data_IF_555614495454
#
_entry.id   IF_555614495454
#
_cell.length_a   1.000
_cell.length_b   1.000
_cell.length_c   1.000
_cell.angle_alpha   90.00
_cell.angle_beta   90.00
_cell.angle_gamma   90.00
#
_symmetry.space_group_name_H-M   'P 1'
#
loop_
_entity.id
_entity.type
_entity.pdbx_description
1 polymer ?
#
# COMPACT_ATOMS: atom_id res chain seq x y z
N UNK A 1 -6.68 -8.42 -26.73
CA UNK A 1 -6.44 -8.02 -28.00
C UNK A 1 -5.11 -8.24 -28.28
N UNK A 2 -4.54 -9.56 -29.05
CA UNK A 2 -2.95 -9.39 -29.67
C UNK A 2 -3.00 -8.25 -30.57
N UNK A 3 -1.50 -7.86 -30.15
CA UNK A 3 -1.15 -6.88 -31.61
C UNK A 3 -0.95 -7.70 -32.98
N UNK A 4 -1.95 -8.28 -33.57
CA UNK A 4 -1.47 -9.05 -34.42
C UNK A 4 -2.65 -9.54 -35.54
N UNK A 5 -2.37 -8.56 -36.23
CA UNK A 5 -3.78 -8.04 -37.76
C UNK A 5 -4.58 -9.66 -37.96
N UNK A 6 -3.74 -10.76 -37.18
CA UNK A 6 -4.55 -12.36 -37.39
C UNK A 6 -4.93 -13.00 -36.01
N UNK A 7 -5.99 -13.90 -36.41
CA UNK A 7 -6.54 -14.78 -35.27
C UNK A 7 -6.91 -16.23 -35.62
N UNK A 8 -5.99 -17.12 -35.08
CA UNK A 8 -6.74 -18.21 -35.16
C UNK A 8 -7.54 -18.82 -34.37
N UNK A 9 -8.73 -19.31 -35.01
CA UNK A 9 -10.10 -19.95 -34.28
C UNK A 9 -9.39 -21.29 -34.95
N UNK A 10 -9.91 -22.06 -33.30
CA UNK A 10 -10.16 -23.54 -33.42
C UNK A 10 -11.29 -23.44 -33.02
N UNK A 11 -11.69 -24.61 -34.30
CA UNK A 11 -13.23 -25.17 -34.01
C UNK A 11 -12.57 -26.74 -33.64
N UNK A 12 -14.20 -27.24 -33.34
CA UNK A 12 -13.99 -28.97 -32.73
C UNK A 12 -13.39 -30.17 -33.62
N UNK A 13 -12.92 -29.48 -35.04
CA UNK A 13 -12.06 -30.57 -35.88
C UNK A 13 -10.85 -30.02 -36.22
N UNK A 14 -10.86 -28.82 -35.38
CA UNK A 14 -9.07 -28.80 -35.79
C UNK A 14 -8.28 -29.68 -34.80
N UNK A 15 -6.92 -30.13 -35.60
CA UNK A 15 -6.02 -31.09 -34.84
C UNK A 15 -5.06 -30.08 -34.75
N UNK A 16 -4.31 -30.47 -33.28
CA UNK A 16 -3.15 -29.82 -32.82
C UNK A 16 -1.99 -30.87 -32.92
N UNK A 17 -1.11 -31.15 -33.42
CA UNK A 17 0.32 -31.66 -33.56
C UNK A 17 1.87 -30.97 -33.44
N UNK A 18 1.87 -31.97 -32.18
CA UNK A 18 3.32 -31.23 -31.80
C UNK A 18 4.53 -31.34 -33.25
N UNK A 19 4.87 -29.85 -33.22
CA UNK A 19 5.89 -29.85 -34.18
C UNK A 19 7.30 -30.15 -34.11
N UNK A 20 8.00 -30.87 -34.90
CA UNK A 20 9.65 -31.53 -34.38
C UNK A 20 10.46 -30.80 -34.26
N UNK A 21 10.96 -30.31 -33.56
CA UNK A 21 12.13 -29.41 -33.40
C UNK A 21 13.26 -29.16 -34.55
N UNK A 22 13.02 -27.90 -35.03
CA UNK A 22 13.38 -27.45 -36.36
C UNK A 22 14.43 -26.38 -36.17
N UNK A 23 15.82 -26.16 -36.57
CA UNK A 23 16.43 -25.34 -36.28
C UNK A 23 15.69 -23.49 -37.35
N UNK A 24 15.02 -23.69 -37.89
CA UNK A 24 14.27 -22.92 -38.07
C UNK A 24 12.88 -22.25 -37.40
N UNK A 25 12.25 -23.21 -36.46
CA UNK A 25 11.52 -23.03 -35.36
C UNK A 25 12.42 -22.18 -34.09
N UNK A 26 13.48 -22.27 -33.95
CA UNK A 26 14.53 -21.15 -32.74
C UNK A 26 14.12 -19.53 -32.97
N UNK A 27 13.74 -19.55 -34.30
CA UNK A 27 14.09 -17.93 -34.58
C UNK A 27 12.23 -17.52 -34.28
N UNK A 28 11.22 -18.40 -33.78
CA UNK A 28 9.92 -18.01 -33.21
C UNK A 28 10.06 -17.60 -31.66
N UNK A 29 9.96 -16.21 -31.70
CA UNK A 29 9.79 -16.02 -30.22
C UNK A 29 8.75 -16.38 -29.79
N UNK A 30 9.11 -16.92 -28.23
CA UNK A 30 8.48 -17.23 -27.67
C UNK A 30 7.25 -16.39 -27.09
N UNK A 31 7.83 -15.64 -26.57
CA UNK A 31 6.54 -14.25 -26.07
C UNK A 31 7.19 -12.84 -26.63
N UNK A 32 6.31 -12.22 -26.95
CA UNK A 32 6.52 -11.01 -27.63
C UNK A 32 6.25 -9.82 -26.61
N UNK A 33 6.82 -9.07 -25.92
CA UNK A 33 6.29 -7.92 -24.98
C UNK A 33 6.49 -6.28 -25.50
N UNK A 34 5.47 -5.86 -25.13
CA UNK A 34 5.48 -4.20 -25.88
C UNK A 34 5.56 -3.23 -24.22
N UNK A 35 6.23 -3.35 -23.59
CA UNK A 35 6.57 -2.31 -21.96
C UNK A 35 6.32 -1.28 -21.89
N UNK A 36 5.79 -0.69 -21.15
CA UNK A 36 5.26 0.54 -20.43
C UNK A 36 5.67 0.68 -19.31
N UNK A 37 6.29 1.82 -19.32
CA UNK A 37 7.17 2.41 -18.13
C UNK A 37 5.80 2.41 -17.13
N UNK A 38 6.10 2.19 -15.88
CA UNK A 38 5.90 2.17 -14.24
C UNK A 38 4.67 3.68 -14.60
N UNK A 39 5.69 4.75 -14.52
CA UNK A 39 5.26 6.22 -14.56
C UNK A 39 4.58 6.96 -15.60
N UNK A 40 4.52 6.37 -16.80
CA UNK A 40 3.33 6.17 -17.62
C UNK A 40 2.30 5.84 -17.22
N UNK A 41 1.57 4.57 -16.41
CA UNK A 41 0.44 4.32 -16.00
C UNK A 41 -0.58 4.88 -15.61
N UNK A 42 -0.24 6.35 -15.24
CA UNK A 42 -0.66 7.72 -14.13
C UNK A 42 -1.60 8.14 -15.61
N UNK A 43 -1.32 8.09 -16.71
CA UNK A 43 -1.73 9.18 -17.81
C UNK A 43 -2.51 8.23 -19.02
N UNK A 44 -2.93 6.24 -18.46
CA UNK A 44 -3.82 5.32 -19.28
C UNK A 44 -5.25 5.33 -18.98
N UNK A 45 -5.73 5.20 -19.60
CA UNK A 45 -7.25 5.20 -19.36
C UNK A 45 -7.55 3.79 -18.47
N UNK A 46 -8.35 3.32 -17.40
CA UNK A 46 -8.68 2.70 -16.55
C UNK A 46 -9.48 1.47 -17.96
N UNK A 47 -8.94 0.33 -17.42
CA UNK A 47 -9.34 -0.81 -18.41
C UNK A 47 -8.19 -0.99 -19.66
N UNK A 48 -7.09 -0.30 -19.87
CA UNK A 48 -5.79 -0.70 -20.93
C UNK A 48 -4.97 -1.82 -20.59
N UNK A 49 -4.83 -2.30 -21.42
CA UNK A 49 -3.88 -3.81 -20.95
C UNK A 49 -2.58 -3.26 -21.09
N UNK A 50 -1.94 -3.43 -20.61
CA UNK A 50 -0.13 -3.28 -20.78
C UNK A 50 0.58 -4.15 -20.60
N UNK A 51 2.18 -4.51 -21.25
CA UNK A 51 3.00 -5.09 -19.92
C UNK A 51 3.98 -4.37 -19.52
N UNK A 52 4.71 -4.80 -18.75
CA UNK A 52 5.51 -4.05 -17.75
C UNK A 52 6.55 -4.56 -16.80
N UNK A 53 7.94 -4.58 -17.29
CA UNK A 53 9.32 -5.06 -16.93
C UNK A 53 9.30 -4.08 -15.32
N UNK A 54 9.58 -4.82 -14.21
CA UNK A 54 9.38 -4.10 -13.03
C UNK A 54 10.70 -5.12 -11.97
N UNK A 55 11.42 -4.52 -10.93
CA UNK A 55 12.00 -5.32 -9.76
C UNK A 55 10.45 -5.32 -8.65
N UNK A 56 10.10 -6.67 -8.57
CA UNK A 56 9.59 -7.47 -7.54
C UNK A 56 9.74 -6.55 -5.88
N UNK A 57 9.24 -5.92 -5.53
CA UNK A 57 9.35 -5.15 -3.91
C UNK A 57 8.98 -5.59 -2.87
N UNK A 58 7.67 -6.19 -3.22
CA UNK A 58 7.09 -6.67 -2.21
C UNK A 58 5.70 -8.42 -2.68
N UNK A 59 5.65 -9.19 -2.20
CA UNK A 59 4.74 -9.78 -2.36
C UNK A 59 3.89 -10.08 -1.21
N UNK A 60 2.32 -9.70 -1.26
CA UNK A 60 1.94 -10.20 0.16
C UNK A 60 0.97 -11.78 0.46
N UNK A 61 0.79 -12.13 1.10
CA UNK A 61 0.18 -13.41 1.77
C UNK A 61 -1.68 -13.75 0.59
N UNK A 62 -1.58 -14.88 0.47
CA UNK A 62 -3.08 -15.25 -0.52
C UNK A 62 -3.84 -15.44 0.66
N UNK A 63 -4.86 -14.50 0.06
CA UNK A 63 -6.17 -13.89 1.32
C UNK A 63 -6.95 -14.25 0.02
N UNK A 64 -7.89 -15.84 0.70
CA UNK A 64 -9.38 -15.93 0.21
C UNK A 64 -10.29 -14.20 0.38
N UNK A 65 -11.20 -14.11 -0.66
CA UNK A 65 -12.04 -13.28 -0.63
C UNK A 65 -13.43 -13.69 -1.19
N UNK A 66 -14.70 -13.18 -0.81
CA UNK A 66 -16.09 -13.91 -1.39
C UNK A 66 -16.59 -12.19 -2.53
N UNK A 67 -16.60 -12.64 -3.41
CA UNK A 67 -16.84 -12.04 -4.67
C UNK A 67 -18.33 -10.95 -4.53
N UNK A 68 -19.16 -10.40 -5.39
CA UNK A 68 -20.29 -9.80 -4.81
C UNK A 68 -21.11 -10.84 -5.31
N UNK A 69 -20.81 -11.89 -6.23
CA UNK A 69 -21.86 -12.69 -6.59
C UNK A 69 -21.95 -13.92 -6.02
N UNK A 70 -21.34 -14.07 -4.57
CA UNK A 70 -21.32 -14.97 -3.71
C UNK A 70 -19.84 -15.93 -3.82
N UNK A 71 -18.80 -15.97 -4.96
CA UNK A 71 -18.26 -16.88 -5.26
C UNK A 71 -16.89 -16.74 -4.53
N UNK A 72 -16.37 -17.68 -4.08
CA UNK A 72 -14.66 -17.47 -3.60
C UNK A 72 -13.94 -17.25 -4.74
N UNK A 73 -12.95 -16.47 -4.34
CA UNK A 73 -11.78 -16.52 -5.13
C UNK A 73 -10.45 -16.17 -4.63
N UNK A 74 -9.03 -15.81 -4.85
CA UNK A 74 -8.07 -15.89 -4.43
C UNK A 74 -7.16 -14.72 -4.56
N UNK A 75 -6.72 -14.05 -3.93
CA UNK A 75 -6.08 -12.62 -3.97
C UNK A 75 -4.59 -12.52 -3.34
N UNK A 76 -3.63 -12.19 -4.78
CA UNK A 76 -2.63 -11.72 -3.96
C UNK A 76 -2.11 -10.23 -4.46
N UNK A 77 -1.10 -9.51 -3.86
CA UNK A 77 -1.21 -8.35 -3.99
C UNK A 77 0.50 -8.56 -4.51
N UNK A 78 1.23 -8.02 -5.47
CA UNK A 78 2.75 -7.62 -5.43
C UNK A 78 2.92 -6.49 -6.16
N UNK A 79 3.94 -5.85 -5.40
CA UNK A 79 4.39 -4.51 -5.78
C UNK A 79 5.88 -4.52 -6.63
N UNK A 80 5.57 -3.86 -7.84
CA UNK A 80 6.95 -3.37 -8.72
C UNK A 80 7.01 -2.42 -8.86
N UNK A 81 8.61 -2.09 -9.18
CA UNK A 81 9.07 -0.63 -9.17
C UNK A 81 9.89 -1.04 -10.78
N UNK A 82 10.36 0.51 -11.23
CA UNK A 82 11.12 0.40 -13.00
C UNK A 82 11.86 1.34 -12.80
N UNK A 83 12.46 1.48 -13.79
CA UNK A 83 13.25 2.86 -14.14
C UNK A 83 12.84 4.03 -14.03
N UNK A 84 11.55 4.54 -14.18
CA UNK A 84 10.87 5.73 -13.86
C UNK A 84 10.84 6.21 -12.76
N UNK A 85 11.50 5.71 -11.81
CA UNK A 85 11.44 5.55 -10.16
C UNK A 85 9.99 5.65 -9.53
N UNK A 86 9.13 4.99 -10.14
CA UNK A 86 7.71 4.59 -9.78
C UNK A 86 7.67 3.45 -9.32
N UNK A 87 6.98 3.11 -8.64
CA UNK A 87 6.16 1.28 -8.27
C UNK A 87 5.14 1.39 -8.40
N UNK A 88 3.91 0.34 -8.69
CA UNK A 88 2.93 -0.12 -8.38
C UNK A 88 2.22 -0.90 -7.93
N UNK A 89 1.33 -1.42 -7.47
CA UNK A 89 0.81 -2.53 -7.73
C UNK A 89 0.09 -3.06 -8.51
N UNK A 90 0.65 -4.41 -8.28
CA UNK A 90 -0.15 -5.70 -9.14
C UNK A 90 -1.13 -6.57 -8.34
N UNK A 91 -2.69 -6.65 -8.56
CA UNK A 91 -3.48 -7.73 -8.05
C UNK A 91 -3.25 -8.71 -9.03
N UNK A 92 -3.29 -10.08 -8.37
CA UNK A 92 -2.89 -11.23 -8.67
C UNK A 92 -4.45 -12.07 -8.30
N UNK A 93 -5.17 -12.44 -9.56
CA UNK A 93 -6.62 -12.89 -9.28
C UNK A 93 -6.54 -14.49 -9.13
N UNK A 94 -7.28 -15.38 -8.49
CA UNK A 94 -7.93 -16.57 -8.46
C UNK A 94 -6.25 -17.63 -8.75
N UNK A 95 -6.34 -18.26 -9.56
CA UNK A 95 -5.24 -19.42 -10.07
C UNK A 95 -3.99 -18.90 -10.42
N UNK A 96 -3.81 -17.72 -11.07
CA UNK A 96 -2.70 -16.79 -11.03
C UNK A 96 -1.99 -16.43 -9.45
N UNK A 97 -2.91 -15.71 -8.90
CA UNK A 97 -2.50 -15.50 -7.23
C UNK A 97 -1.71 -16.35 -6.33
N UNK A 98 -2.66 -17.44 -6.86
CA UNK A 98 -2.23 -19.63 -5.87
C UNK A 98 -0.92 -19.93 -6.72
N UNK A 99 -0.88 -19.95 -8.26
CA UNK A 99 0.58 -20.45 -8.74
C UNK A 99 1.65 -19.53 -9.42
N UNK A 100 1.36 -18.13 -10.48
CA UNK A 100 2.63 -17.84 -10.30
C UNK A 100 2.63 -16.33 -9.20
N UNK A 101 1.80 -16.36 -8.29
CA UNK A 101 2.25 -15.39 -6.97
C UNK A 101 2.74 -16.52 -6.08
N UNK A 102 2.75 -17.54 -5.72
CA UNK A 102 3.72 -18.83 -5.04
C UNK A 102 5.14 -18.44 -5.84
N UNK A 103 4.95 -18.56 -7.01
CA UNK A 103 6.43 -19.18 -6.96
C UNK A 103 7.57 -17.40 -7.52
N UNK A 104 6.36 -16.25 -6.99
CA UNK A 104 7.03 -15.09 -6.95
C UNK A 104 7.75 -14.88 -5.52
N UNK A 105 6.64 -15.56 -4.68
CA UNK A 105 7.20 -15.43 -3.53
C UNK A 105 8.29 -16.27 -2.61
N UNK A 106 7.84 -17.35 -3.59
CA UNK A 106 9.64 -18.41 -3.15
C UNK A 106 10.41 -18.25 -3.81
N UNK A 107 10.75 -17.27 -5.31
CA UNK A 107 11.91 -16.78 -5.83
C UNK A 107 12.44 -15.33 -4.60
N UNK A 108 11.83 -14.64 -4.03
CA UNK A 108 11.91 -13.79 -3.30
C UNK A 108 12.53 -14.42 -1.50
N UNK A 109 11.72 -15.37 -1.45
CA UNK A 109 12.40 -15.81 0.00
C UNK A 109 13.83 -16.50 -0.42
N UNK A 110 13.99 -17.22 -1.57
CA UNK A 110 14.82 -18.02 -1.95
C UNK A 110 16.28 -17.81 -2.11
N UNK A 111 16.07 -16.12 -3.15
CA UNK A 111 17.28 -15.78 -2.58
C UNK A 111 17.58 -14.63 -1.52
N UNK A 112 16.98 -15.07 -0.50
CA UNK A 112 17.51 -14.24 1.19
C UNK A 112 17.68 -12.76 0.87
N UNK A 113 17.70 -12.06 1.90
CA UNK A 113 18.30 -10.39 1.79
C UNK A 113 19.22 -10.19 1.41
N UNK A 114 19.04 -10.03 -0.36
CA UNK A 114 19.70 -9.45 -0.76
C UNK A 114 20.15 -9.43 -2.46
N UNK A 115 19.33 -10.10 -3.12
CA UNK A 115 19.45 -10.44 -4.78
C UNK A 115 18.10 -10.15 -5.00
N UNK A 116 17.50 -9.32 -5.75
CA UNK A 116 16.88 -8.53 -6.56
C UNK A 116 16.14 -9.74 -7.42
N UNK A 117 14.57 -9.81 -7.46
CA UNK A 117 14.33 -10.38 -8.24
C UNK A 117 13.44 -9.62 -9.43
N UNK A 118 13.79 -10.34 -11.02
CA UNK A 118 13.33 -8.61 -11.91
C UNK A 118 12.10 -9.87 -12.83
N UNK A 119 11.02 -8.89 -12.71
CA UNK A 119 9.91 -9.82 -13.29
C UNK A 119 9.37 -9.16 -14.91
N UNK A 120 9.02 -9.62 -15.55
CA UNK A 120 8.33 -9.65 -16.89
C UNK A 120 7.20 -9.97 -16.99
N UNK A 121 6.20 -8.94 -17.00
CA UNK A 121 4.69 -9.16 -16.58
C UNK A 121 3.90 -8.53 -18.27
N UNK A 122 3.23 -9.49 -19.09
CA UNK A 122 2.26 -9.60 -19.94
C UNK A 122 0.75 -9.56 -19.69
N UNK A 123 0.40 -8.75 -20.33
CA UNK A 123 -1.39 -8.79 -20.28
C UNK A 123 -2.07 -7.88 -18.82
N UNK A 124 -1.62 -7.22 -18.18
CA UNK A 124 -2.05 -6.53 -17.26
C UNK A 124 -3.17 -5.58 -17.50
N UNK A 125 -4.07 -5.45 -17.02
CA UNK A 125 -4.91 -4.50 -16.90
C UNK A 125 -5.04 -3.54 -15.70
N UNK A 126 -4.72 -2.03 -16.35
CA UNK A 126 -5.02 -0.47 -15.44
C UNK A 126 -6.24 -0.62 -15.04
N UNK A 127 -5.80 -0.51 -13.50
CA UNK A 127 -7.47 -0.59 -12.79
C UNK A 127 -7.57 1.02 -11.84
N UNK A 128 -8.26 1.26 -10.93
CA UNK A 128 -8.86 2.72 -10.53
C UNK A 128 -8.96 2.30 -9.18
N UNK A 129 -8.46 1.50 -8.50
CA UNK A 129 -8.54 1.21 -7.09
C UNK A 129 -7.12 1.32 -6.52
N UNK A 130 -7.85 2.56 -5.40
CA UNK A 130 -6.97 3.38 -4.75
C UNK A 130 -5.59 3.71 -4.95
N UNK A 131 -5.84 4.60 -6.08
CA UNK A 131 -4.89 4.74 -7.47
C UNK A 131 -5.00 4.08 -8.75
N UNK A 132 -3.55 4.56 -9.23
CA UNK A 132 -3.41 3.30 -10.65
C UNK A 132 -3.01 2.43 -9.93
N UNK A 133 -3.49 1.19 -10.09
CA UNK A 133 -2.74 -0.10 -9.80
C UNK A 133 -3.18 -0.99 -11.31
N UNK A 134 -2.25 -2.15 -11.49
CA UNK A 134 -2.18 -2.89 -12.23
C UNK A 134 -3.64 -4.63 -11.55
N UNK A 135 -3.83 -5.13 -12.24
CA UNK A 135 -4.84 -6.26 -12.13
C UNK A 135 -4.18 -7.57 -13.37
N UNK A 136 -4.78 -8.74 -12.52
CA UNK A 136 -4.43 -9.64 -13.73
C UNK A 136 -5.84 -9.78 -14.43
N UNK A 137 -5.43 -10.41 -15.46
CA UNK A 137 -6.47 -11.27 -16.71
C UNK A 137 -6.49 -12.48 -17.10
N UNK A 138 -7.26 -12.81 -17.44
CA UNK A 138 -7.17 -14.78 -17.78
C UNK A 138 -5.52 -15.07 -18.56
N UNK A 139 -5.41 -14.04 -19.81
CA UNK A 139 -4.20 -14.24 -20.46
C UNK A 139 -2.90 -13.97 -20.04
N UNK A 140 -3.09 -13.27 -18.36
CA UNK A 140 -1.91 -12.60 -18.07
C UNK A 140 -0.78 -13.51 -17.46
N UNK A 141 0.60 -13.04 -17.99
CA UNK A 141 1.76 -14.39 -17.75
C UNK A 141 2.80 -13.12 -16.96
N UNK A 142 3.72 -14.00 -16.44
CA UNK A 142 4.63 -13.22 -15.34
C UNK A 142 6.01 -14.76 -15.46
N UNK A 143 7.27 -13.53 -16.14
CA UNK A 143 8.62 -14.31 -16.09
C UNK A 143 9.36 -13.76 -15.68
N UNK A 144 10.46 -14.71 -14.59
CA UNK A 144 11.08 -13.82 -13.89
C UNK A 144 12.73 -14.17 -14.67
N UNK A 145 13.59 -13.51 -14.55
CA UNK A 145 14.46 -12.84 -14.96
C UNK A 145 15.15 -13.70 -16.54
N UNK A 146 14.28 -13.15 -17.19
CA UNK A 146 14.52 -13.88 -18.34
C UNK A 146 15.72 -12.69 -19.16
N UNK A 147 15.78 -12.84 -20.21
CA UNK A 147 16.92 -12.67 -21.10
C UNK A 147 16.64 -11.31 -22.12
N UNK A 148 16.40 -9.84 -21.42
CA UNK A 148 15.48 -9.49 -22.77
C UNK A 148 16.20 -8.16 -21.98
N UNK A 149 16.74 -7.02 -23.40
CA UNK A 149 17.43 -5.60 -23.45
C UNK A 149 16.66 -4.62 -22.28
N UNK A 150 15.30 -4.77 -21.95
CA UNK A 150 15.05 -3.89 -20.89
C UNK A 150 15.26 -4.29 -19.36
N UNK A 151 15.14 -5.87 -19.03
CA UNK A 151 15.80 -6.36 -18.27
C UNK A 151 16.97 -6.06 -17.72
N UNK A 152 18.03 -6.01 -18.86
CA UNK A 152 19.82 -5.67 -18.70
C UNK A 152 19.44 -4.13 -17.96
N UNK A 153 18.86 -3.23 -18.73
CA UNK A 153 18.69 -2.04 -18.21
C UNK A 153 17.63 -1.59 -16.95
N UNK A 154 16.95 -2.51 -16.48
CA UNK A 154 16.52 -2.41 -15.47
C UNK A 154 17.70 -2.94 -14.37
N UNK A 155 18.51 -3.92 -14.42
CA UNK A 155 18.96 -4.77 -13.41
C UNK A 155 20.39 -3.27 -13.11
N UNK A 156 21.21 -2.63 -14.27
CA UNK A 156 22.11 -1.32 -14.32
C UNK A 156 21.02 -0.05 -13.60
N UNK A 157 19.88 0.13 -13.60
CA UNK A 157 18.90 1.03 -12.98
C UNK A 157 19.11 0.80 -11.14
N UNK A 158 18.74 -0.69 -10.89
CA UNK A 158 18.76 -1.11 -9.38
C UNK A 158 20.23 -1.10 -9.07
N UNK A 159 21.18 -1.26 -9.37
CA UNK A 159 22.71 -1.23 -8.83
C UNK A 159 22.97 -0.10 -8.60
N UNK A 160 22.61 0.82 -9.50
CA UNK A 160 22.95 2.69 -9.44
C UNK A 160 22.30 3.13 -8.15
N UNK A 161 21.34 2.02 -7.45
CA UNK A 161 20.50 2.14 -6.29
C UNK A 161 19.12 3.53 -6.84
N UNK A 162 18.59 3.22 -7.85
CA UNK A 162 17.16 3.76 -8.38
C UNK A 162 16.09 3.32 -7.26
N UNK A 163 16.23 2.74 -6.50
CA UNK A 163 15.01 1.93 -5.38
C UNK A 163 14.97 2.82 -4.45
N UNK A 164 16.03 3.99 -4.02
CA UNK A 164 16.25 4.46 -2.91
C UNK A 164 14.96 5.74 -2.99
N UNK A 165 14.52 6.01 -4.06
CA UNK A 165 13.65 7.31 -4.38
C UNK A 165 12.42 6.59 -4.73
N UNK A 166 11.45 6.17 -4.62
CA UNK A 166 10.35 5.62 -5.54
C UNK A 166 8.81 6.58 -5.25
N UNK A 167 8.28 6.91 -6.18
CA UNK A 167 7.15 7.17 -6.22
C UNK A 167 6.30 6.13 -6.32
N UNK A 168 4.65 5.91 -5.34
CA UNK A 168 4.38 4.86 -5.72
C UNK A 168 2.98 5.36 -6.68
N UNK A 169 2.25 4.93 -7.37
CA UNK A 169 1.23 5.47 -7.97
C UNK A 169 0.02 4.35 -7.87
N UNK A 170 0.01 3.25 -7.13
CA UNK A 170 -0.83 2.78 -6.19
C UNK A 170 -1.02 3.36 -4.58
N UNK A 171 -1.97 3.79 -4.37
CA UNK A 171 -2.06 4.46 -2.66
C UNK A 171 -2.82 2.79 -2.28
N UNK A 172 -1.79 2.02 -1.27
CA UNK A 172 -1.76 0.69 -0.34
C UNK A 172 -3.09 1.22 0.60
N UNK A 173 -3.91 0.47 0.50
CA UNK A 173 -5.05 0.64 1.15
C UNK A 173 -6.21 1.30 0.83
N UNK A 174 -7.38 0.47 1.08
CA UNK A 174 -8.80 0.92 1.07
C UNK A 174 -9.68 2.49 1.01
N UNK A 175 -9.20 2.97 0.04
CA UNK A 175 -10.40 3.72 -0.30
C UNK A 175 -9.58 5.13 -0.17
N UNK A 176 -9.08 6.07 -1.09
CA UNK A 176 -9.24 7.35 -0.71
C UNK A 176 -7.59 8.40 -1.23
N UNK A 177 -7.79 9.08 -1.64
CA UNK A 177 -6.97 10.09 -1.51
C UNK A 177 -5.86 10.48 -2.32
N UNK A 178 -5.53 10.16 -3.72
CA UNK A 178 -4.04 10.13 -4.41
C UNK A 178 -3.09 11.49 -3.23
N UNK A 179 -1.99 11.34 -3.17
CA UNK A 179 -0.94 11.38 -2.25
C UNK A 179 -0.49 13.30 -3.24
N UNK A 180 -0.83 13.12 -4.57
CA UNK A 180 -0.82 14.16 -5.19
C UNK A 180 -1.78 15.67 -4.80
N UNK A 181 -3.35 14.89 -4.54
CA UNK A 181 -4.46 15.66 -4.17
C UNK A 181 -4.61 15.50 -2.91
N UNK A 182 -3.70 16.58 -2.36
CA UNK A 182 -3.72 16.84 -0.68
C UNK A 182 -5.20 17.90 -0.33
N UNK A 183 -5.41 17.73 1.12
CA UNK A 183 -6.24 19.23 1.52
C UNK A 183 -5.37 19.55 2.14
N UNK A 184 -5.62 20.98 2.81
CA UNK A 184 -5.00 21.30 4.18
C UNK A 184 -5.54 20.87 5.45
N UNK A 185 -4.86 20.90 6.53
CA UNK A 185 -5.41 20.62 8.03
C UNK A 185 -6.86 21.38 8.23
N UNK A 186 -6.33 23.08 7.76
CA UNK A 186 -7.61 23.91 8.52
C UNK A 186 -9.03 23.52 7.29
N UNK A 187 -8.77 22.64 5.71
CA UNK A 187 -9.90 22.39 5.11
C UNK A 187 -10.49 21.14 5.98
N UNK A 188 -9.97 20.25 6.14
CA UNK A 188 -10.25 19.11 7.27
C UNK A 188 -11.23 19.10 8.34
N UNK A 189 -10.67 20.29 8.93
CA UNK A 189 -11.88 20.93 10.31
C UNK A 189 -12.88 21.81 9.90
N UNK A 190 -12.73 22.54 8.83
CA UNK A 190 -13.99 23.55 8.68
C UNK A 190 -14.06 23.35 7.63
N UNK A 191 -14.47 22.73 6.08
CA UNK A 191 -15.34 22.76 5.06
C UNK A 191 -15.38 21.03 4.39
N UNK A 192 -14.76 19.78 5.64
CA UNK A 192 -15.22 18.39 5.34
C UNK A 192 -16.55 18.12 5.77
N UNK A 193 -17.23 18.11 4.72
CA UNK A 193 -18.85 17.62 4.91
C UNK A 193 -18.62 15.99 5.26
N UNK A 194 -18.99 15.11 5.85
CA UNK A 194 -19.33 14.06 6.54
C UNK A 194 -20.31 13.78 5.95
N UNK A 195 -20.64 12.75 4.89
CA UNK A 195 -22.18 12.38 5.06
C UNK A 195 -22.29 10.86 6.30
N UNK A 196 -23.29 11.31 6.60
CA UNK A 196 -23.57 10.31 8.19
C UNK A 196 -23.61 8.46 7.59
N UNK A 197 -21.95 7.87 8.29
CA UNK A 197 -22.65 7.04 7.97
C UNK A 197 -21.47 6.08 6.85
N UNK A 198 -20.79 7.22 6.15
CA UNK A 198 -19.79 6.97 5.60
C UNK A 198 -18.25 7.80 5.50
N UNK A 199 -17.41 7.19 5.66
CA UNK A 199 -15.65 7.57 5.79
C UNK A 199 -15.79 7.94 4.95
N UNK A 200 -14.54 9.23 4.80
CA UNK A 200 -13.88 10.57 3.60
C UNK A 200 -12.34 9.70 4.30
N UNK A 201 -12.13 9.28 3.04
CA UNK A 201 -10.29 9.30 2.75
C UNK A 201 -9.90 10.23 2.27
N UNK A 202 -8.81 10.86 2.93
CA UNK A 202 -7.81 12.01 2.40
C UNK A 202 -6.34 12.36 2.80
N UNK A 203 -5.98 13.08 2.11
CA UNK A 203 -4.40 12.90 2.57
C UNK A 203 -3.98 14.40 2.69
N UNK A 204 -2.93 14.55 4.11
CA UNK A 204 -2.47 15.89 4.26
C UNK A 204 -1.04 15.41 4.20
N UNK A 205 -0.48 16.52 4.26
CA UNK A 205 0.53 16.52 4.60
C UNK A 205 1.18 17.45 5.62
N UNK A 206 1.61 16.90 7.03
CA UNK A 206 2.08 17.81 8.36
C UNK A 206 3.62 17.36 8.80
N UNK A 207 3.38 18.61 9.90
CA UNK A 207 4.95 18.02 10.52
C UNK A 207 3.89 17.31 11.94
N UNK A 208 4.75 16.58 12.56
CA UNK A 208 3.78 15.72 14.34
C UNK A 208 4.32 16.84 14.64
N UNK A 209 3.84 17.66 15.25
CA UNK A 209 4.21 18.44 16.69
C UNK A 209 4.27 17.73 18.08
N UNK A 210 3.27 16.65 18.25
CA UNK A 210 3.46 16.22 19.80
C UNK A 210 2.83 15.05 19.48
N UNK A 211 3.46 13.73 20.39
CA UNK A 211 2.99 12.76 20.66
C UNK A 211 2.42 12.47 21.86
N UNK A 212 0.99 12.00 22.26
CA UNK A 212 0.07 11.81 23.35
C UNK A 212 1.00 10.40 23.89
N UNK A 213 1.80 10.34 24.85
CA UNK A 213 2.36 9.28 25.57
C UNK A 213 2.00 8.91 27.10
N UNK A 214 1.63 9.84 27.67
CA UNK A 214 1.10 9.98 29.02
C UNK A 214 0.40 8.57 29.47
N UNK A 215 -0.43 8.37 28.46
CA UNK A 215 -1.72 6.93 28.77
C UNK A 215 -0.48 5.21 27.72
N UNK A 216 0.33 5.76 27.57
CA UNK A 216 1.84 4.73 26.64
C UNK A 216 0.38 4.71 25.16
N UNK A 217 1.57 4.51 24.35
CA UNK A 217 1.53 4.20 22.80
C UNK A 217 0.98 2.81 22.33
N UNK A 218 1.44 2.12 23.22
CA UNK A 218 1.12 0.72 22.76
C UNK A 218 -0.09 0.07 23.80
N UNK A 219 -0.43 -0.91 23.04
CA UNK A 219 -1.33 -1.78 24.15
C UNK A 219 -1.05 -3.30 23.80
N UNK A 220 -1.16 -4.04 25.21
CA UNK A 220 -1.52 -5.79 24.81
C UNK A 220 -2.41 -6.35 24.09
N UNK A 221 -2.32 -6.79 22.99
CA UNK A 221 -3.89 -7.62 22.25
C UNK A 221 -3.66 -8.87 22.16
N UNK A 222 -4.91 -9.30 21.95
CA UNK A 222 -5.29 -10.19 22.00
C UNK A 222 -4.42 -11.20 20.70
N UNK A 223 -3.49 -11.93 20.46
CA UNK A 223 -3.09 -12.86 19.71
C UNK A 223 -3.91 -13.77 18.78
N UNK A 224 -5.43 -14.12 19.65
CA UNK A 224 -6.27 -14.97 19.03
C UNK A 224 -6.82 -14.96 17.44
N UNK A 225 -7.11 -16.08 16.49
CA UNK A 225 -7.59 -15.55 15.61
C UNK A 225 -8.73 -16.39 15.72
N UNK A 226 -9.98 -15.44 14.97
CA UNK A 226 -11.21 -15.75 14.90
C UNK A 226 -11.42 -15.74 13.36
N UNK A 227 -11.28 -17.32 12.71
CA UNK A 227 -11.51 -16.97 11.23
C UNK A 227 -9.91 -16.24 11.19
N UNK A 228 -10.14 -15.44 9.72
CA UNK A 228 -8.98 -15.18 9.02
C UNK A 228 -8.43 -13.46 9.80
N UNK A 229 -9.65 -13.13 10.87
CA UNK A 229 -8.89 -11.76 11.08
C UNK A 229 -8.51 -11.62 12.58
N UNK A 230 -7.27 -11.60 13.50
CA UNK A 230 -6.73 -11.49 14.49
C UNK A 230 -7.90 -10.38 15.45
N UNK A 231 -8.37 -11.34 16.82
CA UNK A 231 -8.87 -10.77 17.70
C UNK A 231 -8.50 -9.06 17.82
N UNK A 232 -7.02 -9.35 18.22
CA UNK A 232 -6.79 -7.43 18.15
C UNK A 232 -7.25 -7.09 19.83
N UNK A 233 -8.44 -7.63 21.03
CA UNK A 233 -8.86 -6.71 21.62
C UNK A 233 -7.90 -6.54 22.56
N UNK A 234 -7.87 -5.68 23.41
CA UNK A 234 -6.92 -5.28 24.26
C UNK A 234 -7.08 -6.13 25.81
N UNK A 235 -5.78 -6.74 26.13
CA UNK A 235 -6.09 -7.51 26.95
C UNK A 235 -5.75 -7.19 28.26
N UNK A 236 -6.36 -7.77 29.57
CA UNK A 236 -5.78 -7.23 31.02
C UNK A 236 -4.56 -8.33 31.22
N UNK A 237 -3.46 -8.16 32.28
CA UNK A 237 -2.64 -8.29 32.55
C UNK A 237 -3.72 -9.43 34.28
N UNK A 238 -3.01 -10.51 34.37
CA UNK A 238 -3.68 -10.63 35.64
C UNK A 238 -2.19 -11.78 35.94
N UNK A 239 -2.54 -11.88 37.67
CA UNK A 239 -1.43 -12.90 38.27
C UNK A 239 -2.22 -14.01 38.66
N UNK A 240 -1.06 -14.85 38.24
CA UNK A 240 -1.42 -16.25 38.81
C UNK A 240 -0.64 -16.88 39.57
N UNK A 241 -0.59 -17.47 40.80
CA UNK A 241 0.08 -18.15 41.84
C UNK A 241 1.83 -17.94 41.66
N UNK A 242 2.53 -17.59 40.43
CA UNK A 242 3.72 -17.40 40.07
C UNK A 242 3.77 -16.67 38.49
N UNK A 243 2.63 -16.74 37.67
CA UNK A 243 3.06 -16.39 37.02
C UNK A 243 2.20 -14.65 35.69
N UNK A 244 2.18 -14.16 35.32
CA UNK A 244 1.59 -13.23 34.88
C UNK A 244 0.96 -13.68 33.24
N UNK A 245 -0.23 -13.79 33.17
CA UNK A 245 -1.12 -14.28 31.95
C UNK A 245 -1.82 -12.94 31.49
N UNK A 246 -1.91 -13.26 30.35
CA UNK A 246 -2.92 -11.94 29.53
C UNK A 246 -4.22 -12.78 29.26
N UNK A 247 -5.47 -11.72 29.95
CA UNK A 247 -6.56 -12.28 29.55
C UNK A 247 -7.34 -11.83 28.50
N UNK A 248 -8.39 -12.22 27.41
CA UNK A 248 -8.95 -11.57 26.39
C UNK A 248 -10.57 -11.97 27.24
N UNK A 249 -11.36 -10.82 26.93
CA UNK A 249 -12.67 -10.70 27.84
C UNK A 249 -13.39 -11.43 26.43
N UNK A 250 -13.29 -10.59 25.11
CA UNK A 250 -13.55 -11.27 23.96
C UNK A 250 -13.72 -12.70 23.00
N UNK A 251 -12.17 -13.29 23.77
CA UNK A 251 -12.28 -14.57 23.33
C UNK A 251 -12.32 -15.83 24.49
N UNK A 252 -12.88 -14.81 25.84
CA UNK A 252 -12.54 -15.72 26.80
C UNK A 252 -11.27 -16.77 27.29
N UNK A 253 -10.45 -16.31 26.65
CA UNK A 253 -8.72 -17.26 26.97
C UNK A 253 -7.94 -16.39 27.56
N UNK A 254 -7.04 -17.13 28.46
CA UNK A 254 -5.67 -16.53 28.67
C UNK A 254 -5.00 -17.15 27.90
N UNK A 255 -3.62 -16.36 27.83
CA UNK A 255 -2.68 -16.56 27.06
C UNK A 255 -1.34 -16.23 28.06
N UNK A 256 -0.43 -17.13 27.69
CA UNK A 256 1.05 -16.55 28.16
C UNK A 256 1.60 -15.46 28.08
N UNK A 257 0.99 -15.13 26.45
CA UNK A 257 1.93 -13.90 25.67
C UNK A 257 0.76 -12.96 24.84
N UNK A 258 1.01 -11.78 24.23
CA UNK A 258 0.14 -10.66 23.63
C UNK A 258 0.69 -10.23 23.21
N UNK A 259 0.44 -9.47 21.59
CA UNK A 259 0.75 -9.25 20.83
C UNK A 259 0.75 -7.39 20.48
N UNK A 260 1.68 -6.86 21.01
CA UNK A 260 1.85 -5.05 20.68
C UNK A 260 1.86 -5.03 19.88
N UNK A 261 0.49 -3.65 20.08
CA UNK A 261 0.33 -2.70 18.91
C UNK A 261 -0.14 -1.54 19.49
N UNK A 262 0.51 -0.64 18.57
CA UNK A 262 0.19 0.88 18.38
C UNK A 262 -1.08 1.01 18.84
N UNK A 263 -1.01 2.16 19.19
CA UNK A 263 -2.51 3.11 20.06
C UNK A 263 -2.26 4.21 20.59
N UNK A 264 -2.23 5.46 19.73
CA UNK A 264 -2.02 6.73 20.37
C UNK A 264 -2.51 7.68 19.39
N UNK A 265 -2.07 8.83 19.93
CA UNK A 265 -2.71 10.20 19.20
C UNK A 265 -1.13 10.85 18.92
N UNK A 266 -1.74 11.45 17.86
CA UNK A 266 -0.53 12.58 17.58
C UNK A 266 -1.32 14.27 16.86
N UNK A 267 -0.69 15.16 17.44
CA UNK A 267 -1.13 16.39 16.72
C UNK A 267 -0.16 16.66 15.92
N UNK A 268 -0.55 16.68 14.10
CA UNK A 268 0.26 16.88 13.03
C UNK A 268 -0.51 18.91 12.92
N UNK A 269 0.69 19.83 12.63
CA UNK A 269 0.58 20.76 11.73
C UNK A 269 0.97 21.42 10.39
N UNK A 270 -0.03 22.15 9.90
CA UNK A 270 0.94 22.60 8.28
C UNK A 270 0.41 24.27 8.86
N UNK A 271 0.71 24.89 7.60
CA UNK A 271 0.69 26.14 8.05
C UNK A 271 -1.00 26.51 7.97
N UNK A 272 -2.26 26.05 7.72
CA UNK A 272 -3.26 26.40 7.86
C UNK A 272 -3.74 25.91 9.35
N UNK A 273 -2.93 25.38 10.15
CA UNK A 273 -3.56 25.00 11.65
C UNK A 273 -3.36 23.53 12.33
N UNK A 274 -3.49 23.53 13.24
CA UNK A 274 -3.33 21.75 13.78
C UNK A 274 -4.56 21.17 13.77
N UNK A 275 -4.10 19.58 13.76
CA UNK A 275 -5.48 18.74 13.90
C UNK A 275 -4.87 17.27 14.83
N UNK A 276 -5.61 16.69 16.01
CA UNK A 276 -5.80 15.51 16.71
C UNK A 276 -5.83 14.34 15.47
N UNK A 277 -4.61 13.78 14.98
CA UNK A 277 -5.00 12.08 14.35
C UNK A 277 -4.32 10.71 15.40
N UNK A 278 -6.03 9.80 15.23
CA UNK A 278 -5.35 8.64 15.64
C UNK A 278 -4.16 8.07 15.07
N UNK A 279 -3.45 7.23 15.34
CA UNK A 279 -2.36 6.03 15.11
C UNK A 279 -2.73 4.86 15.55
N UNK A 280 -2.41 3.75 14.43
CA UNK A 280 -2.44 2.39 15.05
C UNK A 280 -1.32 1.93 14.25
N UNK A 281 -1.66 1.05 15.02
CA UNK A 281 0.13 -0.30 14.13
C UNK A 281 1.11 -0.02 13.34
N UNK A 282 0.55 -0.43 11.83
CA UNK A 282 1.26 0.43 10.48
C UNK A 282 1.62 1.68 10.75
N UNK A 283 0.41 2.34 10.59
CA UNK A 283 1.52 3.73 10.95
C UNK A 283 1.79 4.10 12.19
N UNK A 284 1.82 3.65 13.09
CA UNK A 284 2.98 3.68 14.50
C UNK A 284 4.24 3.20 14.14
N UNK A 285 4.36 1.40 13.33
CA UNK A 285 5.80 1.57 12.83
C UNK A 285 6.10 2.39 12.10
N UNK A 286 5.32 3.01 11.42
CA UNK A 286 6.06 3.94 10.01
C UNK A 286 7.03 5.45 10.95
N UNK A 287 6.38 5.59 11.92
CA UNK A 287 6.81 6.71 12.71
C UNK A 287 7.64 6.77 13.61
N UNK A 288 7.87 5.82 13.88
CA UNK A 288 8.66 5.22 15.40
C UNK A 288 10.15 4.31 14.72
N UNK A 289 9.90 3.73 13.38
CA UNK A 289 10.56 3.20 12.77
C UNK A 289 10.72 1.45 13.20
N UNK A 290 9.99 1.45 14.17
CA UNK A 290 10.44 -0.12 14.66
C UNK A 290 8.75 -0.54 15.03
N UNK A 291 8.52 -2.28 15.50
CA UNK A 291 7.73 -2.62 15.69
C UNK A 291 6.92 -2.42 17.37
N UNK A 292 5.78 -2.22 17.70
CA UNK A 292 5.17 -2.02 19.01
C UNK A 292 6.17 -2.65 20.18
N UNK A 293 6.25 -4.55 19.76
CA UNK A 293 6.85 -5.39 20.75
C UNK A 293 8.38 -4.61 20.61
N UNK A 294 8.73 -4.43 19.75
CA UNK A 294 10.62 -4.04 20.01
C UNK A 294 10.42 -1.95 21.01
N UNK A 295 9.39 -1.54 20.78
CA UNK A 295 9.16 -0.33 21.50
C UNK A 295 9.00 -0.46 23.07
N UNK A 296 7.78 -1.53 23.04
CA UNK A 296 7.87 -1.97 24.88
C UNK A 296 9.10 -3.07 25.18
N UNK A 297 9.90 -3.51 24.59
CA UNK A 297 11.16 -3.94 25.42
C UNK A 297 11.99 -2.95 25.37
N UNK A 298 12.41 -1.36 24.97
CA UNK A 298 12.81 -0.17 25.53
C UNK A 298 12.23 0.28 26.52
N UNK A 299 11.09 -0.02 26.51
CA UNK A 299 10.48 0.72 27.78
C UNK A 299 10.59 -0.02 28.62
N UNK A 300 10.75 -1.51 28.81
CA UNK A 300 11.04 -2.28 29.96
C UNK A 300 12.62 -2.45 30.40
N UNK A 301 13.71 -2.14 29.36
CA UNK A 301 14.69 -2.45 29.35
C UNK A 301 15.83 -1.13 29.11
N UNK A 302 15.29 -0.29 28.45
CA UNK A 302 16.17 0.64 28.09
C UNK A 302 15.09 2.67 28.39
N UNK A 303 14.77 2.57 29.36
CA UNK A 303 13.49 3.95 29.16
C UNK A 303 13.84 5.30 28.75
N UNK A 304 15.28 5.28 28.77
CA UNK A 304 15.95 6.57 28.19
C UNK A 304 15.84 6.20 26.79
N UNK A 305 16.34 5.28 25.77
CA UNK A 305 15.99 5.07 24.54
C UNK A 305 14.33 4.89 24.13
N UNK A 306 14.01 4.50 24.88
CA UNK A 306 12.25 4.96 24.87
C UNK A 306 11.81 6.20 24.62
N UNK A 307 12.12 6.94 25.64
CA UNK A 307 12.06 8.33 25.45
C UNK A 307 12.62 8.77 24.53
N UNK A 308 13.74 8.68 23.53
CA UNK A 308 14.61 8.95 22.86
C UNK A 308 13.99 8.95 21.61
N UNK A 309 13.16 7.77 21.22
CA UNK A 309 12.71 7.06 20.01
C UNK A 309 10.95 7.89 19.95
N UNK A 310 10.62 8.17 21.10
CA UNK A 310 9.58 9.20 21.20
C UNK A 310 9.42 10.74 20.74
N UNK A 311 11.03 11.67 21.40
CA UNK A 311 11.07 12.16 21.18
C UNK A 311 11.91 12.61 19.75
N UNK A 312 12.44 11.66 18.79
CA UNK A 312 12.95 11.46 17.51
C UNK A 312 11.96 11.49 16.69
N UNK A 313 10.62 10.94 17.06
CA UNK A 313 9.20 10.67 16.07
C UNK A 313 9.20 12.59 15.68
N UNK A 314 8.72 13.39 16.58
CA UNK A 314 8.61 14.35 16.61
C UNK A 314 8.94 15.93 15.92
N UNK A 315 8.75 17.08 15.16
CA UNK A 315 9.14 17.67 14.44
C UNK A 315 9.35 16.97 13.12
N UNK A 316 8.97 15.80 13.05
CA UNK A 316 9.16 15.03 11.48
C UNK A 316 7.92 15.27 10.45
N UNK A 317 8.11 15.69 9.73
CA UNK A 317 7.41 15.66 8.36
C UNK A 317 6.75 14.68 7.39
N UNK A 318 5.64 14.10 7.27
CA UNK A 318 4.82 13.34 6.78
C UNK A 318 3.92 13.26 5.62
N UNK A 319 3.80 12.92 4.85
CA UNK A 319 2.50 12.50 4.31
C UNK A 319 1.39 11.40 5.00
N UNK A 320 0.47 12.22 5.27
CA UNK A 320 -0.72 11.07 5.81
C UNK A 320 -1.52 11.19 5.14
N UNK A 321 -2.32 9.33 4.83
CA UNK A 321 -3.74 9.13 4.78
C UNK A 321 -4.02 9.13 6.09
N UNK A 322 -5.61 9.66 5.49
CA UNK A 322 -6.22 9.97 6.76
C UNK A 322 -7.80 9.00 6.61
N UNK A 323 -8.09 8.15 7.41
CA UNK A 323 -9.48 8.06 7.69
C UNK A 323 -10.24 8.46 8.40
N UNK A 324 -11.36 9.76 8.11
CA UNK A 324 -11.83 10.52 8.80
C UNK A 324 -13.74 9.80 8.61
N UNK A 325 -14.08 9.60 9.55
CA UNK A 325 -15.16 9.08 10.18
C UNK A 325 -15.99 10.37 11.31
N UNK A 326 -17.04 10.29 11.51
CA UNK A 326 -17.96 10.40 12.71
C UNK A 326 -18.29 9.06 13.40
N UNK A 327 -17.66 9.67 14.94
CA UNK A 327 -17.98 8.90 15.62
C UNK A 327 -19.00 9.18 16.78
N UNK A 328 -20.02 8.48 17.40
CA UNK A 328 -20.73 8.47 18.76
C UNK A 328 -20.49 8.14 19.35
N UNK A 329 -19.87 8.64 20.99
CA UNK A 329 -19.60 8.10 21.97
C UNK A 329 -20.15 9.16 23.03
N UNK A 330 -20.66 8.01 23.74
CA UNK A 330 -21.57 8.94 25.10
C UNK A 330 -22.53 10.18 24.22
N UNK A 331 -23.33 10.23 23.51
CA UNK A 331 -24.25 10.53 22.99
C UNK A 331 -24.16 11.90 22.00
N UNK A 332 -22.34 12.03 21.87
CA UNK A 332 -21.54 12.91 21.77
C UNK A 332 -21.06 12.46 20.26
N UNK A 333 -21.33 13.42 19.37
CA UNK A 333 -21.07 12.80 17.62
C UNK A 333 -19.83 13.71 17.34
N UNK A 334 -18.37 13.33 16.94
CA UNK A 334 -17.38 13.90 17.11
C UNK A 334 -16.57 13.13 15.29
N UNK A 335 -15.61 14.30 14.94
CA UNK A 335 -15.22 13.58 14.14
C UNK A 335 -13.89 12.84 14.06
N UNK A 336 -13.02 11.65 13.98
CA UNK A 336 -12.30 10.79 14.51
C UNK A 336 -11.40 11.10 13.14
N UNK A 337 -10.31 11.19 12.99
CA UNK A 337 -8.96 11.33 11.68
C UNK A 337 -8.14 10.25 12.28
N UNK A 338 -8.41 9.12 11.49
CA UNK A 338 -7.48 7.61 12.17
C UNK A 338 -6.42 7.94 10.76
N UNK A 339 -5.23 7.73 11.26
CA UNK A 339 -3.97 7.36 10.05
C UNK A 339 -4.01 5.95 9.77
N UNK A 340 -4.23 5.93 8.08
CA UNK A 340 -3.88 4.51 7.24
C UNK A 340 -2.71 4.24 7.50
N UNK A 341 -2.15 5.61 6.82
CA UNK A 341 -0.52 5.53 6.32
C UNK A 341 0.23 6.75 6.68
N UNK A 342 1.39 6.58 7.04
CA UNK A 342 2.06 8.19 7.31
C UNK A 342 3.65 8.03 6.62
N UNK A 343 3.60 8.41 5.69
CA UNK A 343 5.02 8.53 4.62
C UNK A 343 5.67 9.35 5.14
N UNK A 344 7.20 9.25 5.44
CA UNK A 344 7.95 10.24 5.71
C UNK A 344 8.59 10.78 4.35
N UNK A 345 8.55 12.73 4.08
CA UNK A 345 8.28 13.12 2.92
C UNK A 345 9.73 13.26 2.30
N UNK A 346 9.31 12.51 1.27
CA UNK A 346 10.19 12.76 0.05
C UNK A 346 10.81 14.34 -0.58
N UNK A 347 11.67 14.80 -0.23
CA UNK A 347 12.12 16.14 0.07
C UNK A 347 11.89 16.36 -1.77
N UNK A 348 12.56 16.04 -2.57
CA UNK A 348 13.13 16.02 -4.12
C UNK A 348 11.78 15.91 -4.56
N UNK A 349 11.04 14.61 -4.33
CA UNK A 349 9.45 14.70 -4.99
C UNK A 349 8.29 15.61 -4.40
N UNK A 350 8.79 15.80 -3.09
CA UNK A 350 8.02 17.36 -2.43
C UNK A 350 8.13 18.63 -3.33
N UNK A 351 9.80 18.91 -3.47
CA UNK A 351 10.37 20.34 -4.41
C UNK A 351 9.40 20.19 -6.05
N UNK A 352 9.15 19.01 -6.70
CA UNK A 352 8.64 19.00 -7.96
C UNK A 352 7.03 18.97 -7.88
N UNK A 353 6.52 18.43 -6.83
CA UNK A 353 5.05 17.91 -6.55
C UNK A 353 5.07 20.11 -6.32
N UNK A 354 5.54 20.59 -5.30
CA UNK A 354 5.47 22.09 -5.16
C UNK A 354 5.36 23.06 -6.21
N UNK A 355 6.34 22.83 -7.33
CA UNK A 355 6.63 23.46 -8.73
C UNK A 355 5.61 23.49 -9.25
N UNK A 356 4.97 22.16 -9.39
CA UNK A 356 3.76 21.94 -10.49
C UNK A 356 2.47 22.99 -9.79
N UNK A 357 2.88 22.62 -8.16
CA UNK A 357 1.27 23.76 -7.54
C UNK A 357 1.38 25.03 -7.56
N UNK A 358 2.73 25.48 -7.78
CA UNK A 358 3.03 26.78 -7.74
C UNK A 358 2.31 27.31 -9.03
N UNK A 359 3.01 26.24 -10.31
CA UNK A 359 2.37 26.81 -11.76
C UNK A 359 0.72 26.62 -11.52
N UNK A 360 0.20 25.51 -11.06
CA UNK A 360 -1.55 25.48 -10.88
C UNK A 360 -1.88 27.15 -10.37
N UNK A 361 -1.38 27.36 -9.17
CA UNK A 361 -1.63 28.84 -8.51
C UNK A 361 -1.50 30.13 -9.38
N UNK A 362 -0.56 29.67 -10.00
CA UNK A 362 -0.62 30.73 -11.70
C UNK A 362 -1.38 30.55 -12.35
N UNK A 363 -2.17 29.43 -12.71
CA UNK A 363 -3.09 29.82 -13.86
C UNK A 363 -4.38 29.53 -13.16
N UNK A 364 -4.55 30.09 -12.06
CA UNK A 364 -5.58 30.37 -10.91
C UNK A 364 -6.48 28.72 -11.07
N UNK A 365 -6.08 27.30 -11.35
CA UNK A 365 -6.34 26.02 -10.79
C UNK A 365 -6.25 25.71 -9.39
N UNK A 366 -6.78 24.83 -8.96
CA UNK A 366 -7.57 24.55 -7.64
C UNK A 366 -6.14 23.52 -7.24
N UNK A 367 -4.97 23.34 -6.03
CA UNK A 367 -3.99 22.67 -5.68
C UNK A 367 -4.74 21.94 -4.41
N UNK A 368 -5.35 22.53 -3.52
CA UNK A 368 -5.77 21.38 -2.46
C UNK A 368 -7.55 21.20 -3.19
N UNK A 369 -7.62 20.30 -3.00
CA UNK A 369 -8.96 19.31 -2.83
C UNK A 369 -9.64 18.61 -1.87
N UNK A 370 -11.21 18.86 -1.94
CA UNK A 370 -11.64 17.96 -1.15
C UNK A 370 -11.92 17.19 -1.57
N UNK A 371 -12.20 15.72 -1.02
CA UNK A 371 -12.74 14.78 -1.89
C UNK A 371 -14.69 14.90 -1.45
N UNK A 372 -15.29 14.98 -2.79
CA UNK A 372 -16.22 15.13 -2.38
C UNK A 372 -17.22 16.91 -2.59
N UNK A 373 -16.56 17.54 -2.84
CA UNK A 373 -16.74 18.79 -3.65
C UNK A 373 -16.86 18.75 -4.98
N UNK A 374 -18.19 19.10 -5.85
CA UNK A 374 -17.99 19.44 -7.13
C UNK A 374 -17.57 20.74 -7.19
N UNK A 375 -16.45 20.58 -8.18
CA UNK A 375 -16.00 22.01 -8.67
C UNK A 375 -17.08 22.66 -9.37
N UNK A 376 -17.38 23.54 -8.57
CA UNK A 376 -18.36 24.73 -9.10
C UNK A 376 -17.76 25.39 -10.58
N UNK A 377 -18.43 25.17 -11.83
CA UNK A 377 -18.33 25.59 -12.94
C UNK A 377 -18.65 26.75 -13.17
N UNK A 378 -17.61 27.88 -13.10
CA UNK A 378 -17.30 28.76 -13.55
C UNK A 378 -18.40 29.36 -14.75
N UNK A 379 -19.26 29.72 -14.41
CA UNK A 379 -20.40 30.27 -15.48
C UNK A 379 -19.74 31.53 -16.01
#
# INVERSE_FOLDING_TARGET
PLNCEYEISLEPTSTIEECPDDPSSSAIPTMNYTFRKIGDVQNLEAGAVIDVVGVLQSVSELVQITRRDGTDTHKRTISLADTSGCSIECTMWGTIGTTEGAQLEQQMLANGTGKPVFVACKGLRVTEFGGRSLGTISSSNFAVNVDLPEMHQLRQWHEQGGEKSLSSLTSIGNGGGRMDQRCTIGMLKNELNIQQGAPVYICISGTVNYVRSENGVMYPACPNKNGERNCSKKMREEERENSKVWYCEKCNMESPQCDWRYMFSITAVDFSGQSWLTVFSEAGEQIFGMSAAQLRDLQDNDPQQYDRAIQESVFKMYNFKLRVAEETYNDETRIKSTVSRAEAVNFAAESKLLLTNIRKLKNNEPVYILPGTKQGGAG
#
